data_IF_382479989864
#
_entry.id   IF_382479989864
#
_cell.length_a   1.000
_cell.length_b   1.000
_cell.length_c   1.000
_cell.angle_alpha   90.00
_cell.angle_beta   90.00
_cell.angle_gamma   90.00
#
_symmetry.space_group_name_H-M   'P 1'
#
loop_
_entity.id
_entity.type
_entity.pdbx_description
1 polymer ?
#
# COMPACT_ATOMS: atom_id res chain seq x y z
N UNK A 1 54.45 -35.98 59.05
CA UNK A 1 55.38 -34.58 58.83
C UNK A 1 55.02 -34.22 57.71
N UNK A 2 54.78 -32.74 57.64
CA UNK A 2 54.57 -32.12 56.37
C UNK A 2 54.33 -32.73 55.04
N UNK A 3 53.78 -31.86 53.87
CA UNK A 3 52.73 -30.80 53.69
C UNK A 3 52.49 -30.98 51.82
N UNK A 4 51.22 -30.58 51.87
CA UNK A 4 50.53 -29.74 50.75
C UNK A 4 49.26 -29.42 50.04
N UNK A 5 48.94 -28.67 50.49
CA UNK A 5 47.39 -27.72 50.00
C UNK A 5 48.01 -27.84 48.29
N UNK A 6 46.30 -28.30 47.96
CA UNK A 6 46.38 -28.01 46.36
C UNK A 6 44.79 -27.50 46.35
N UNK A 7 45.34 -25.82 45.84
CA UNK A 7 44.46 -24.77 45.48
C UNK A 7 43.97 -25.38 44.50
N UNK A 8 42.31 -25.27 44.56
CA UNK A 8 41.68 -25.12 43.11
C UNK A 8 41.57 -24.17 42.44
N UNK A 9 41.99 -24.18 41.59
CA UNK A 9 41.89 -22.62 40.64
C UNK A 9 40.64 -22.94 39.63
N UNK A 10 39.78 -21.68 39.77
CA UNK A 10 38.60 -21.72 38.97
C UNK A 10 39.06 -21.16 37.47
N UNK A 11 38.78 -21.76 36.59
CA UNK A 11 39.39 -21.39 35.35
C UNK A 11 38.00 -20.79 34.93
N UNK A 12 38.10 -19.36 34.74
CA UNK A 12 37.62 -18.67 34.09
C UNK A 12 37.19 -18.76 32.57
N UNK A 13 36.56 -19.09 31.87
CA UNK A 13 36.65 -19.47 30.09
C UNK A 13 35.90 -18.07 30.05
N UNK A 14 36.85 -16.81 29.80
CA UNK A 14 36.44 -15.94 28.51
C UNK A 14 36.00 -16.38 27.04
N UNK A 15 34.41 -16.37 27.18
CA UNK A 15 33.81 -16.12 26.22
C UNK A 15 33.76 -15.23 25.44
N UNK A 16 35.43 -14.69 24.67
CA UNK A 16 35.19 -14.03 24.11
C UNK A 16 33.91 -13.59 23.04
N UNK A 17 33.26 -13.16 23.01
CA UNK A 17 31.87 -12.64 21.92
C UNK A 17 32.36 -11.73 20.85
N UNK A 18 32.87 -12.64 19.93
CA UNK A 18 33.46 -11.62 18.37
C UNK A 18 31.56 -11.19 17.87
N UNK A 19 31.80 -9.85 18.24
CA UNK A 19 31.43 -8.68 17.75
C UNK A 19 31.15 -8.87 16.23
N UNK A 20 30.26 -9.41 15.91
CA UNK A 20 30.01 -9.41 14.54
C UNK A 20 30.15 -7.37 13.80
N UNK A 21 31.18 -7.12 13.63
CA UNK A 21 31.43 -5.79 13.22
C UNK A 21 31.22 -5.98 11.51
N UNK A 22 29.83 -5.72 11.27
CA UNK A 22 29.20 -4.77 10.21
C UNK A 22 27.96 -4.82 10.31
N UNK A 23 27.17 -3.56 11.16
CA UNK A 23 26.41 -3.40 10.68
C UNK A 23 26.33 -2.45 9.69
N UNK A 24 26.45 -2.80 8.26
CA UNK A 24 26.09 -1.35 7.29
C UNK A 24 24.92 -0.70 7.74
N UNK A 25 25.06 0.87 8.57
CA UNK A 25 24.23 1.61 8.67
C UNK A 25 23.52 1.49 7.19
N UNK A 26 22.46 1.01 7.07
CA UNK A 26 21.22 1.06 6.13
C UNK A 26 21.24 2.98 5.97
N UNK A 27 21.37 3.52 4.64
CA UNK A 27 21.37 4.88 4.21
C UNK A 27 19.72 5.04 3.45
N UNK A 28 19.10 5.47 4.50
CA UNK A 28 18.01 5.76 3.53
C UNK A 28 17.84 6.92 2.47
N UNK A 29 17.16 6.43 1.20
CA UNK A 29 17.13 7.40 0.14
C UNK A 29 16.57 8.64 0.59
N UNK A 30 16.56 10.10 0.70
CA UNK A 30 16.18 11.38 1.10
C UNK A 30 16.36 12.08 -0.18
N UNK A 31 14.81 13.24 0.08
CA UNK A 31 15.01 14.05 -1.26
C UNK A 31 14.37 15.31 -0.36
N UNK A 32 14.84 16.26 -1.19
CA UNK A 32 14.60 17.91 -0.58
C UNK A 32 13.23 18.43 -0.51
N UNK A 33 12.43 18.52 0.49
CA UNK A 33 11.11 18.62 0.94
C UNK A 33 10.81 20.25 0.21
N UNK A 34 9.87 20.16 -0.28
CA UNK A 34 9.16 21.57 -1.24
C UNK A 34 8.17 22.32 -0.01
N UNK A 35 8.31 23.58 0.54
CA UNK A 35 7.99 24.23 1.98
C UNK A 35 7.73 25.20 1.21
N UNK A 36 6.71 25.90 0.71
CA UNK A 36 6.73 27.32 -0.25
C UNK A 36 6.12 28.36 1.36
N UNK A 37 6.16 29.49 0.80
CA UNK A 37 5.54 30.57 1.80
C UNK A 37 4.03 30.50 1.53
N UNK A 38 3.20 31.08 2.28
CA UNK A 38 2.14 31.27 1.77
C UNK A 38 1.26 32.27 1.05
N UNK A 39 2.68 33.27 0.60
CA UNK A 39 2.57 34.00 -0.19
C UNK A 39 3.09 33.53 -1.60
N UNK A 40 3.95 32.35 -1.47
CA UNK A 40 4.27 32.22 -3.37
C UNK A 40 3.08 30.98 -3.63
N UNK A 41 2.59 30.22 -2.57
CA UNK A 41 1.41 29.64 -2.75
C UNK A 41 0.44 30.42 -3.45
N UNK A 42 0.09 31.84 -2.91
CA UNK A 42 -1.51 32.62 -3.08
C UNK A 42 -1.19 32.57 -4.55
N UNK A 43 0.54 33.18 -4.91
CA UNK A 43 0.80 33.57 -6.45
C UNK A 43 0.63 32.39 -7.15
N UNK A 44 1.36 31.64 -6.47
CA UNK A 44 1.11 30.00 -7.99
C UNK A 44 -0.45 30.03 -8.06
N UNK A 45 -1.72 30.14 -7.04
CA UNK A 45 -2.71 29.66 -7.06
C UNK A 45 -3.43 30.56 -8.24
N UNK A 46 -3.07 31.72 -8.45
CA UNK A 46 -3.65 32.96 -9.57
C UNK A 46 -3.53 32.53 -10.60
N UNK A 47 -2.36 31.64 -10.93
CA UNK A 47 -1.99 31.36 -12.27
C UNK A 47 -1.87 29.83 -12.42
N UNK A 48 -2.92 29.05 -11.34
CA UNK A 48 -2.59 27.91 -12.15
C UNK A 48 -3.25 27.02 -13.03
N UNK A 49 -3.12 26.57 -14.18
CA UNK A 49 -4.03 26.14 -14.97
C UNK A 49 -4.46 24.99 -14.24
N UNK A 50 -5.68 24.51 -15.05
CA UNK A 50 -6.44 23.26 -14.54
C UNK A 50 -7.17 22.99 -15.46
N UNK A 51 -6.90 21.07 -15.78
CA UNK A 51 -7.22 21.06 -16.98
C UNK A 51 -8.76 20.38 -16.75
N UNK A 52 -10.14 20.52 -17.97
CA UNK A 52 -11.34 20.58 -17.80
C UNK A 52 -11.59 19.81 -19.07
N UNK A 53 -11.33 18.18 -19.21
CA UNK A 53 -11.55 17.30 -20.49
C UNK A 53 -11.94 16.38 -20.08
N UNK A 54 -13.04 15.46 -20.40
CA UNK A 54 -13.41 14.19 -20.29
C UNK A 54 -12.95 13.33 -21.73
N UNK A 55 -12.63 12.06 -21.54
CA UNK A 55 -12.74 11.12 -23.08
C UNK A 55 -13.86 10.15 -22.75
N UNK A 56 -13.84 9.39 -23.58
CA UNK A 56 -14.98 8.47 -23.93
C UNK A 56 -14.70 6.73 -24.54
N UNK A 57 -13.81 6.34 -23.90
CA UNK A 57 -13.68 4.98 -23.93
C UNK A 57 -14.15 3.88 -23.53
N UNK A 58 -14.82 3.45 -24.45
CA UNK A 58 -16.01 2.62 -23.41
C UNK A 58 -14.72 1.46 -22.70
N UNK A 59 -15.15 1.04 -21.27
CA UNK A 59 -15.16 -0.37 -20.68
C UNK A 59 -15.76 -1.49 -20.45
N UNK A 60 -14.93 -2.44 -20.06
CA UNK A 60 -15.86 -3.75 -20.89
C UNK A 60 -16.94 -3.98 -19.31
N UNK A 61 -16.62 -3.14 -18.00
CA UNK A 61 -17.81 -3.39 -17.34
C UNK A 61 -18.36 -1.81 -16.73
N UNK A 62 -17.09 -0.85 -16.93
CA UNK A 62 -17.66 0.11 -16.42
C UNK A 62 -17.02 1.44 -17.59
N UNK A 63 -17.62 2.69 -17.80
CA UNK A 63 -16.95 3.68 -18.90
C UNK A 63 -16.14 5.15 -17.55
N UNK A 64 -16.70 5.01 -16.58
CA UNK A 64 -15.85 5.85 -15.31
C UNK A 64 -15.51 5.01 -13.92
N UNK A 65 -14.36 4.86 -13.43
CA UNK A 65 -13.88 4.96 -12.12
C UNK A 65 -13.50 5.80 -11.21
N UNK A 66 -14.76 6.20 -9.82
CA UNK A 66 -13.79 7.32 -8.94
C UNK A 66 -13.69 6.42 -7.87
N UNK A 67 -12.44 6.37 -7.35
CA UNK A 67 -11.78 6.05 -5.72
C UNK A 67 -11.42 6.73 -5.30
N UNK A 68 -12.09 6.67 -3.37
CA UNK A 68 -12.10 7.66 -2.72
C UNK A 68 -11.45 7.00 -1.31
N UNK A 69 -10.31 7.50 -1.26
CA UNK A 69 -9.35 6.92 0.31
C UNK A 69 -9.92 7.89 1.22
N UNK A 70 -9.90 7.29 2.38
CA UNK A 70 -10.00 7.38 3.99
C UNK A 70 -8.67 7.09 4.57
N UNK A 71 -8.60 7.61 5.39
CA UNK A 71 -7.42 7.18 7.00
C UNK A 71 -7.66 5.88 7.44
N UNK A 72 -6.72 5.19 8.02
CA UNK A 72 -6.00 3.82 8.85
C UNK A 72 -7.55 3.67 9.65
N UNK A 73 -8.14 2.91 9.46
CA UNK A 73 -9.06 2.29 10.59
C UNK A 73 -9.37 0.78 10.64
N UNK A 74 -9.48 0.27 11.56
CA UNK A 74 -9.68 -1.34 12.09
C UNK A 74 -10.83 -1.70 11.18
N UNK A 75 -11.10 -2.57 10.41
CA UNK A 75 -11.98 -2.74 9.31
C UNK A 75 -13.45 -3.06 10.60
N UNK A 76 -13.24 -3.67 11.41
CA UNK A 76 -14.76 -3.98 12.70
C UNK A 76 -15.18 -2.24 12.57
N UNK A 77 -14.47 -1.61 12.83
CA UNK A 77 -14.70 0.25 12.79
C UNK A 77 -15.65 0.65 12.21
N UNK A 78 -14.76 0.37 10.96
CA UNK A 78 -15.84 1.29 9.70
C UNK A 78 -16.89 0.59 9.32
N UNK A 79 -16.67 -1.00 9.28
CA UNK A 79 -17.88 -1.67 9.07
C UNK A 79 -18.93 -1.75 9.78
N UNK A 80 -18.95 -1.58 10.93
CA UNK A 80 -19.71 -1.22 11.89
C UNK A 80 -20.35 0.52 11.97
N UNK A 81 -19.87 1.53 11.46
CA UNK A 81 -20.63 2.74 11.37
C UNK A 81 -21.48 2.86 10.68
N UNK A 82 -22.21 3.79 10.83
CA UNK A 82 -23.57 3.92 10.54
C UNK A 82 -23.67 4.22 8.71
N UNK A 83 -22.92 5.74 8.64
CA UNK A 83 -23.23 5.69 7.12
C UNK A 83 -22.53 5.28 6.14
N UNK A 84 -21.28 4.60 6.42
CA UNK A 84 -20.38 3.40 5.55
C UNK A 84 -21.04 2.40 5.69
N UNK A 85 -21.95 1.73 6.34
CA UNK A 85 -23.15 0.74 6.78
C UNK A 85 -24.07 1.20 5.53
N UNK A 86 -24.64 2.18 5.68
CA UNK A 86 -25.73 2.84 4.97
C UNK A 86 -25.30 2.11 3.45
N UNK A 87 -24.33 3.21 3.21
CA UNK A 87 -23.11 2.55 1.76
C UNK A 87 -23.19 1.79 1.07
N UNK A 88 -22.98 0.89 2.39
CA UNK A 88 -22.16 -0.82 1.51
C UNK A 88 -23.99 -1.42 1.25
N UNK A 89 -25.11 -0.86 1.49
CA UNK A 89 -25.78 -1.33 1.15
C UNK A 89 -26.86 -1.13 -0.19
N UNK A 90 -25.92 -0.15 -0.76
CA UNK A 90 -26.15 0.16 -1.88
C UNK A 90 -25.57 -0.31 -2.98
N UNK A 91 -24.32 -0.99 -3.00
CA UNK A 91 -23.13 -1.68 -3.49
C UNK A 91 -23.00 -2.98 -3.02
N UNK A 92 -21.43 -3.58 -3.13
CA UNK A 92 -20.84 -4.93 -3.00
C UNK A 92 -20.07 -4.57 -2.00
N UNK A 93 -20.03 -5.09 -0.96
CA UNK A 93 -18.76 -5.40 -0.13
C UNK A 93 -17.84 -6.02 -0.25
N UNK A 94 -16.17 -5.74 0.09
CA UNK A 94 -14.94 -6.58 -0.68
C UNK A 94 -14.64 -6.84 0.51
N UNK A 95 -15.11 -8.18 1.65
CA UNK A 95 -14.76 -8.49 2.59
C UNK A 95 -13.57 -8.87 2.81
N UNK A 96 -12.69 -9.37 1.60
CA UNK A 96 -10.97 -9.69 1.62
C UNK A 96 -10.57 -8.63 0.60
N UNK A 97 -10.48 -7.18 1.08
CA UNK A 97 -9.87 -6.53 0.84
C UNK A 97 -8.55 -6.01 1.62
N UNK A 98 -7.66 -5.54 1.32
CA UNK A 98 -6.27 -5.52 1.77
C UNK A 98 -5.27 -4.03 1.50
N UNK A 99 -4.80 -3.63 2.71
CA UNK A 99 -3.72 -2.84 2.59
C UNK A 99 -2.29 -3.60 2.15
N UNK A 100 -1.48 -2.99 1.74
CA UNK A 100 0.25 -3.64 1.25
C UNK A 100 1.09 -3.43 2.04
N UNK A 101 0.80 -2.45 3.29
CA UNK A 101 1.98 -2.31 4.07
C UNK A 101 1.64 -1.04 5.08
N UNK A 102 2.44 -0.60 6.13
CA UNK A 102 2.28 0.59 7.25
C UNK A 102 3.69 1.12 6.56
N UNK A 103 3.53 2.39 6.72
CA UNK A 103 2.02 3.26 7.09
C UNK A 103 1.53 3.84 5.93
N UNK A 104 0.70 5.06 5.86
CA UNK A 104 0.15 5.33 4.17
C UNK A 104 0.42 5.94 3.24
N UNK A 105 1.73 6.16 3.31
CA UNK A 105 2.33 6.79 1.77
C UNK A 105 2.91 5.03 1.08
N UNK A 106 3.50 4.14 1.29
CA UNK A 106 3.57 3.62 0.29
C UNK A 106 2.60 2.54 -0.03
N UNK A 107 1.55 2.91 0.73
CA UNK A 107 0.01 2.49 -0.05
C UNK A 107 -0.29 3.15 -1.28
N UNK A 108 -0.39 4.55 -0.87
CA UNK A 108 -0.76 5.32 -1.90
C UNK A 108 0.13 5.72 -3.36
N UNK A 109 1.44 5.23 -3.17
CA UNK A 109 2.34 5.06 -4.24
C UNK A 109 2.31 3.71 -4.91
N UNK A 110 1.63 2.65 -4.44
CA UNK A 110 1.71 1.35 -4.95
C UNK A 110 0.32 1.32 -5.65
N UNK A 111 -0.80 2.07 -5.41
CA UNK A 111 -2.06 2.27 -5.99
C UNK A 111 -1.97 2.57 -7.25
N UNK A 112 -0.33 3.50 -7.57
CA UNK A 112 -0.47 3.98 -8.99
C UNK A 112 0.41 3.43 -9.84
N UNK A 113 1.67 3.04 -9.30
CA UNK A 113 2.86 3.04 -10.01
C UNK A 113 3.19 1.33 -9.72
N UNK A 114 2.43 0.55 -8.68
CA UNK A 114 2.81 -1.08 -8.79
C UNK A 114 3.57 -1.84 -7.91
N UNK A 115 4.04 -0.71 -7.07
CA UNK A 115 4.86 -1.08 -5.98
C UNK A 115 5.73 0.18 -5.18
N UNK A 116 5.78 0.50 -3.79
CA UNK A 116 5.93 0.77 -2.97
C UNK A 116 7.76 1.21 -2.60
N UNK A 117 8.74 0.45 -3.21
CA UNK A 117 9.49 0.39 -3.80
C UNK A 117 10.48 0.43 -1.97
N UNK A 118 9.73 -0.98 -1.45
CA UNK A 118 10.27 -0.35 0.07
C UNK A 118 10.34 0.48 0.98
N UNK A 119 9.43 1.90 0.43
CA UNK A 119 9.13 2.69 1.79
C UNK A 119 8.15 2.23 3.21
N UNK A 120 8.76 2.61 3.98
CA UNK A 120 8.44 2.39 5.59
C UNK A 120 7.80 3.76 6.32
N UNK A 121 8.34 5.12 6.11
CA UNK A 121 7.80 6.26 6.67
C UNK A 121 6.80 7.11 5.61
N UNK A 122 6.43 8.25 5.95
CA UNK A 122 5.99 8.96 5.59
C UNK A 122 6.47 10.52 5.40
N UNK A 123 8.20 10.53 4.75
CA UNK A 123 9.17 11.50 4.41
C UNK A 123 9.06 11.49 2.96
N UNK A 124 9.29 12.79 2.48
CA UNK A 124 8.60 13.55 1.22
C UNK A 124 9.56 12.60 0.26
N UNK A 125 9.01 11.92 -0.70
CA UNK A 125 9.59 10.82 -1.77
C UNK A 125 9.52 11.97 -3.37
N UNK A 126 10.23 11.47 -4.24
CA UNK A 126 9.74 12.37 -5.16
C UNK A 126 10.89 10.79 -6.26
N UNK A 127 9.96 9.95 -6.30
CA UNK A 127 9.88 9.09 -7.66
C UNK A 127 10.36 9.55 -8.82
N UNK A 128 11.85 9.04 -9.56
CA UNK A 128 12.60 9.10 -10.12
C UNK A 128 11.12 8.87 -11.59
N UNK A 129 11.52 10.11 -12.94
CA UNK A 129 10.69 9.94 -13.83
C UNK A 129 11.23 9.09 -15.40
N UNK A 130 11.44 7.95 -15.11
CA UNK A 130 11.85 6.47 -15.44
C UNK A 130 10.85 5.41 -14.64
N UNK A 131 10.11 6.17 -13.62
CA UNK A 131 9.18 5.35 -12.83
C UNK A 131 8.13 5.34 -13.77
N UNK A 132 6.77 4.17 -14.51
CA UNK A 132 5.96 4.37 -15.23
C UNK A 132 4.90 4.27 -14.25
N UNK A 133 3.39 5.22 -14.00
CA UNK A 133 2.52 4.97 -13.29
C UNK A 133 1.62 4.32 -13.91
N UNK A 134 -0.01 4.38 -13.43
CA UNK A 134 -0.84 4.23 -14.64
C UNK A 134 -1.37 4.87 -15.44
N UNK A 135 -0.91 6.14 -14.86
CA UNK A 135 -1.02 7.33 -16.50
C UNK A 135 -0.45 7.11 -17.84
N UNK A 136 0.90 6.39 -17.71
CA UNK A 136 1.22 5.82 -19.01
C UNK A 136 0.45 4.90 -19.49
N UNK A 137 -0.52 4.37 -18.85
CA UNK A 137 -0.88 3.05 -19.28
C UNK A 137 -2.16 3.71 -20.29
N UNK A 138 -2.90 5.15 -19.30
CA UNK A 138 -4.28 5.31 -19.80
C UNK A 138 -3.74 6.45 -21.11
N UNK A 139 -2.33 6.75 -21.73
CA UNK A 139 -2.19 7.40 -22.90
C UNK A 139 -2.41 6.20 -23.67
N UNK A 140 -2.17 5.02 -23.86
CA UNK A 140 -2.59 4.28 -24.95
C UNK A 140 -3.78 4.75 -25.36
N UNK A 141 -4.87 4.75 -25.00
CA UNK A 141 -5.79 5.36 -25.38
C UNK A 141 -6.74 6.34 -25.03
N UNK A 142 -5.77 7.30 -24.82
CA UNK A 142 -6.54 8.69 -24.36
C UNK A 142 -7.47 8.52 -23.40
N UNK A 143 -7.36 7.95 -22.13
CA UNK A 143 -8.22 7.94 -21.18
C UNK A 143 -7.70 9.42 -20.32
N UNK A 144 -9.02 10.11 -20.18
CA UNK A 144 -8.73 10.77 -19.04
C UNK A 144 -8.71 10.85 -17.57
N UNK A 145 -7.95 11.18 -16.84
CA UNK A 145 -7.64 10.95 -15.66
C UNK A 145 -7.36 12.57 -14.89
N UNK A 146 -8.31 12.38 -13.53
CA UNK A 146 -7.45 13.42 -12.36
C UNK A 146 -7.62 13.24 -10.96
N UNK A 147 -6.93 13.88 -10.21
CA UNK A 147 -6.62 13.40 -8.54
C UNK A 147 -7.45 14.86 -8.16
N UNK A 148 -8.86 14.40 -7.21
CA UNK A 148 -9.34 15.55 -6.70
C UNK A 148 -8.87 15.39 -5.48
N UNK A 149 -7.55 16.36 -4.36
CA UNK A 149 -7.21 16.52 -3.28
C UNK A 149 -7.91 17.77 -2.30
N UNK A 150 -8.46 17.16 -1.11
CA UNK A 150 -9.74 18.48 -0.75
C UNK A 150 -8.65 19.18 0.19
N UNK A 151 -8.97 20.43 -0.17
CA UNK A 151 -7.76 21.37 0.50
C UNK A 151 -6.37 21.53 -0.05
N UNK A 152 -6.20 21.05 -1.31
CA UNK A 152 -5.27 21.49 -2.24
C UNK A 152 -5.20 22.70 -2.39
N UNK A 153 -3.83 23.22 -2.24
CA UNK A 153 -4.61 24.93 -2.52
C UNK A 153 -4.29 25.23 -4.00
N UNK A 154 -4.11 24.85 -4.81
CA UNK A 154 -4.39 24.92 -5.92
C UNK A 154 -4.30 24.28 -6.79
N UNK A 155 -4.14 23.76 -8.52
CA UNK A 155 -3.70 22.61 -9.12
C UNK A 155 -2.55 22.40 -9.11
N UNK A 156 -2.07 21.41 -9.22
CA UNK A 156 -0.62 21.07 -9.38
C UNK A 156 0.58 21.26 -7.77
N UNK A 157 -0.32 21.82 -7.10
CA UNK A 157 0.55 21.72 -5.76
C UNK A 157 1.30 20.74 -5.59
N UNK A 158 3.18 21.20 -5.30
CA UNK A 158 3.70 19.87 -5.26
C UNK A 158 4.58 19.86 -3.32
N UNK A 159 3.94 20.67 -2.52
CA UNK A 159 4.26 20.78 -1.49
C UNK A 159 4.11 19.94 -0.36
N UNK A 160 5.09 19.78 0.51
CA UNK A 160 4.88 18.60 1.70
C UNK A 160 3.07 18.41 2.48
N UNK A 161 2.57 20.18 2.25
CA UNK A 161 1.58 20.01 3.52
C UNK A 161 1.40 21.37 2.95
N UNK A 162 -0.38 21.76 3.18
CA UNK A 162 -0.81 22.83 3.30
C UNK A 162 -1.49 23.30 4.60
N UNK A 163 -1.69 24.16 5.35
CA UNK A 163 -2.36 23.91 6.47
C UNK A 163 -3.70 25.32 6.39
N UNK A 164 -4.40 24.86 7.35
CA UNK A 164 -5.82 25.55 6.79
C UNK A 164 -5.53 26.96 7.44
N UNK A 165 -5.79 27.38 6.95
CA UNK A 165 -5.41 29.34 6.97
C UNK A 165 -5.96 30.05 8.37
N UNK A 166 -7.21 29.62 8.82
CA UNK A 166 -7.76 30.13 10.24
C UNK A 166 -7.57 29.69 11.37
N UNK A 167 -7.21 27.94 11.75
CA UNK A 167 -6.88 27.48 12.47
C UNK A 167 -5.20 26.79 12.85
N UNK A 168 -4.50 26.80 11.58
CA UNK A 168 -3.66 25.78 11.40
C UNK A 168 -3.40 24.44 11.58
N UNK A 169 -4.25 23.97 11.68
CA UNK A 169 -4.57 22.23 11.71
C UNK A 169 -4.21 21.98 10.07
N UNK A 170 -4.04 20.19 10.26
CA UNK A 170 -3.33 20.18 8.97
C UNK A 170 -4.70 19.88 8.11
N UNK A 171 -4.55 20.54 6.80
CA UNK A 171 -5.37 20.69 5.44
C UNK A 171 -5.45 19.53 4.87
N UNK A 172 -4.16 19.56 3.46
CA UNK A 172 -3.69 18.63 2.71
C UNK A 172 -2.51 18.42 2.89
N UNK A 173 -2.08 17.19 3.07
CA UNK A 173 -0.81 16.28 3.19
C UNK A 173 -0.13 15.88 1.66
N UNK A 174 0.90 15.78 1.22
CA UNK A 174 1.23 15.24 -0.14
C UNK A 174 1.31 13.56 -0.31
N UNK A 175 1.38 13.18 0.91
CA UNK A 175 1.96 11.62 1.07
C UNK A 175 0.36 10.87 0.74
N UNK A 176 -0.88 11.55 0.80
CA UNK A 176 -2.12 11.06 -0.12
C UNK A 176 -2.28 11.27 -1.12
N UNK A 177 -1.61 12.00 -1.97
CA UNK A 177 -1.26 12.37 -3.33
C UNK A 177 -0.74 11.58 -4.10
N UNK A 178 -1.07 10.23 -4.69
CA UNK A 178 -0.56 8.93 -5.34
C UNK A 178 0.67 9.74 -6.02
N UNK A 179 0.03 10.36 -7.40
CA UNK A 179 0.64 10.60 -8.58
C UNK A 179 1.55 12.19 -8.38
N UNK A 180 1.26 13.12 -7.51
CA UNK A 180 2.24 13.82 -7.38
C UNK A 180 3.46 13.10 -6.78
N UNK A 181 4.27 12.44 -6.48
CA UNK A 181 5.28 11.58 -5.89
C UNK A 181 6.02 10.60 -7.00
N UNK A 182 5.66 10.89 -8.18
CA UNK A 182 5.85 10.65 -9.22
C UNK A 182 6.64 11.88 -10.18
N UNK A 183 8.10 11.44 -10.34
CA UNK A 183 8.50 12.83 -11.25
C UNK A 183 8.02 13.04 -13.28
N UNK A 184 7.53 11.57 -13.41
CA UNK A 184 6.94 11.64 -14.71
C UNK A 184 5.63 11.95 -14.87
N UNK A 185 5.51 12.79 -13.63
CA UNK A 185 4.18 13.20 -13.14
C UNK A 185 4.25 14.69 -12.75
N UNK A 186 4.93 14.72 -11.67
CA UNK A 186 5.00 16.42 -11.30
C UNK A 186 6.14 17.41 -12.01
N UNK A 187 6.90 16.83 -13.33
CA UNK A 187 7.94 17.35 -14.08
C UNK A 187 7.01 17.91 -15.00
N UNK A 188 5.84 17.36 -15.22
CA UNK A 188 4.94 17.74 -16.70
C UNK A 188 3.78 18.19 -16.22
N UNK A 189 3.87 19.70 -16.84
CA UNK A 189 3.26 20.52 -16.63
C UNK A 189 1.86 20.06 -16.98
N UNK A 190 1.59 19.50 -18.00
CA UNK A 190 -0.26 19.05 -18.96
C UNK A 190 -0.39 17.71 -17.46
N UNK A 191 0.43 17.24 -17.03
CA UNK A 191 -0.46 15.68 -16.18
C UNK A 191 -0.12 16.31 -15.10
N UNK A 192 0.66 17.66 -14.18
CA UNK A 192 -0.02 18.12 -13.11
C UNK A 192 -0.70 18.94 -13.14
N UNK A 193 -1.39 19.48 -14.18
CA UNK A 193 -2.62 20.42 -14.29
C UNK A 193 -3.76 19.32 -14.28
N UNK A 194 -3.53 17.78 -14.10
CA UNK A 194 -4.59 16.85 -13.65
C UNK A 194 -5.02 16.95 -11.72
N UNK A 195 -4.02 16.91 -11.92
CA UNK A 195 -3.49 17.01 -9.84
C UNK A 195 -4.76 18.69 -9.02
N UNK A 196 -5.72 18.17 -9.05
CA UNK A 196 -6.83 19.69 -8.65
C UNK A 196 -7.32 19.16 -6.97
N UNK A 197 -7.87 20.57 -7.17
CA UNK A 197 -8.58 21.00 -5.58
C UNK A 197 -9.49 20.11 -6.12
N UNK A 198 -10.28 19.88 -4.51
CA UNK A 198 -11.50 19.04 -4.39
C UNK A 198 -12.52 19.87 -5.12
N UNK A 199 -12.75 21.07 -4.92
CA UNK A 199 -14.00 22.17 -5.42
C UNK A 199 -13.86 22.13 -7.11
N UNK A 200 -12.72 21.48 -7.84
CA UNK A 200 -12.79 21.38 -9.41
C UNK A 200 -13.55 20.07 -9.72
N UNK A 201 -14.18 19.22 -8.71
CA UNK A 201 -15.02 18.03 -9.01
C UNK A 201 -16.24 18.34 -9.20
N UNK A 202 -16.90 19.19 -8.61
CA UNK A 202 -17.99 19.61 -8.80
C UNK A 202 -18.31 20.87 -9.87
N UNK A 203 -17.10 21.24 -10.06
CA UNK A 203 -17.48 22.05 -11.58
C UNK A 203 -17.34 21.03 -12.94
N UNK A 204 -16.49 19.92 -12.45
CA UNK A 204 -16.15 18.69 -13.28
C UNK A 204 -17.33 18.12 -13.68
N UNK A 205 -18.48 17.67 -12.67
CA UNK A 205 -19.63 17.04 -12.57
C UNK A 205 -20.56 18.07 -13.37
N UNK A 206 -20.83 19.42 -12.93
CA UNK A 206 -21.92 20.22 -13.34
C UNK A 206 -21.88 20.30 -15.01
N UNK A 207 -20.00 20.70 -15.38
CA UNK A 207 -20.28 20.83 -16.91
C UNK A 207 -20.12 19.86 -17.38
N UNK A 208 -20.05 18.48 -17.21
CA UNK A 208 -20.32 16.99 -17.46
C UNK A 208 -18.97 16.67 -18.20
N UNK A 209 -17.96 17.13 -17.54
CA UNK A 209 -16.03 17.11 -17.74
C UNK A 209 -15.20 16.00 -16.73
N UNK A 210 -16.67 15.45 -16.12
CA UNK A 210 -15.34 14.47 -15.10
C UNK A 210 -14.62 13.91 -16.08
N UNK A 211 -13.51 12.79 -15.85
CA UNK A 211 -12.86 12.03 -16.32
C UNK A 211 -12.83 10.98 -16.12
N UNK A 212 -12.44 9.76 -16.91
CA UNK A 212 -12.80 8.49 -16.79
C UNK A 212 -12.27 8.02 -15.45
N UNK A 213 -10.79 8.39 -15.30
CA UNK A 213 -10.41 7.43 -14.02
C UNK A 213 -10.07 9.04 -12.86
N UNK A 214 -10.94 8.76 -11.56
CA UNK A 214 -10.98 9.95 -10.75
C UNK A 214 -10.08 8.93 -9.15
N UNK A 215 -8.86 9.97 -8.54
CA UNK A 215 -8.39 9.44 -7.33
C UNK A 215 -9.07 10.56 -6.34
N UNK A 216 -9.52 10.07 -5.56
CA UNK A 216 -10.36 11.01 -4.62
C UNK A 216 -9.66 11.13 -2.95
N UNK A 217 -9.22 11.90 -1.83
CA UNK A 217 -8.89 12.04 -0.83
C UNK A 217 -9.22 12.95 -0.49
N UNK A 218 -10.10 12.73 0.70
CA UNK A 218 -10.40 14.44 2.11
C UNK A 218 -9.30 14.71 2.19
N UNK A 219 -9.41 15.73 3.19
CA UNK A 219 -8.28 16.39 4.23
C UNK A 219 -8.18 15.57 5.31
N UNK A 220 -7.18 15.64 6.25
CA UNK A 220 -6.92 15.43 7.24
C UNK A 220 -8.07 15.01 8.07
N UNK A 221 -8.76 15.86 8.10
CA UNK A 221 -10.09 15.86 9.67
C UNK A 221 -11.26 15.02 8.69
N UNK A 222 -11.27 15.50 7.23
CA UNK A 222 -12.56 14.36 6.89
C UNK A 222 -12.30 13.12 6.54
N UNK A 223 -10.80 12.47 5.89
CA UNK A 223 -10.24 11.23 6.13
C UNK A 223 -10.78 10.60 7.48
N UNK A 224 -10.57 11.32 8.47
CA UNK A 224 -10.21 10.43 9.57
C UNK A 224 -8.82 10.73 10.54
N UNK A 225 -7.98 11.15 9.80
CA UNK A 225 -6.54 11.29 10.46
C UNK A 225 -6.87 11.87 11.68
N UNK A 226 -6.86 13.32 11.81
CA UNK A 226 -7.31 14.30 12.65
C UNK A 226 -8.29 14.41 13.87
N UNK A 227 -9.10 12.80 13.32
CA UNK A 227 -10.74 13.14 13.97
C UNK A 227 -10.96 11.76 13.89
N UNK A 228 -11.66 11.25 13.59
CA UNK A 228 -12.46 9.21 13.63
C UNK A 228 -13.37 8.81 12.69
N UNK A 229 -13.26 7.83 12.52
CA UNK A 229 -14.28 7.17 11.81
C UNK A 229 -15.87 7.82 11.74
N UNK A 230 -16.16 8.34 12.80
CA UNK A 230 -17.58 9.14 12.43
C UNK A 230 -17.57 10.05 11.45
N UNK A 231 -16.53 10.99 11.58
CA UNK A 231 -16.09 12.13 10.75
C UNK A 231 -16.24 11.74 8.77
N UNK A 232 -15.36 11.13 9.04
CA UNK A 232 -14.87 9.97 7.93
C UNK A 232 -16.45 9.49 7.20
N UNK A 233 -16.82 8.41 7.68
CA UNK A 233 -18.49 8.06 7.47
C UNK A 233 -19.26 8.78 7.01
N UNK A 234 -19.41 9.75 7.76
CA UNK A 234 -20.56 11.32 7.39
C UNK A 234 -20.39 11.67 5.88
N UNK A 235 -19.06 12.24 6.13
CA UNK A 235 -18.10 12.89 5.08
C UNK A 235 -18.61 11.70 3.60
N UNK A 236 -18.35 10.83 3.82
CA UNK A 236 -18.38 10.06 2.24
C UNK A 236 -19.84 9.55 2.29
N UNK A 237 -20.45 9.66 3.05
CA UNK A 237 -22.45 9.33 2.56
C UNK A 237 -22.65 10.79 2.25
N UNK A 238 -22.16 12.38 2.66
CA UNK A 238 -22.66 13.52 2.02
C UNK A 238 -22.10 13.78 0.85
N UNK A 239 -21.05 12.90 0.65
CA UNK A 239 -20.51 13.02 -0.72
C UNK A 239 -21.12 12.56 -1.30
N UNK A 240 -21.19 11.07 -1.21
CA UNK A 240 -21.91 9.78 -2.30
C UNK A 240 -23.17 9.57 -2.50
N UNK A 241 -23.91 10.10 -1.50
CA UNK A 241 -25.31 10.04 -1.45
C UNK A 241 -25.95 11.02 -2.48
N UNK A 242 -25.71 12.31 -2.77
CA UNK A 242 -26.21 12.81 -3.61
C UNK A 242 -25.54 12.68 -5.15
N UNK A 243 -24.78 12.12 -5.33
CA UNK A 243 -24.09 11.77 -6.53
C UNK A 243 -24.80 9.69 -6.62
N UNK A 244 -25.33 9.53 -6.26
CA UNK A 244 -25.72 8.00 -6.45
C UNK A 244 -27.19 8.17 -7.15
N UNK A 245 -28.10 9.71 -7.09
CA UNK A 245 -28.99 9.70 -7.72
C UNK A 245 -28.77 10.46 -9.12
N UNK A 246 -27.33 11.26 -9.13
CA UNK A 246 -27.05 12.19 -10.42
C UNK A 246 -26.82 11.10 -11.71
N UNK A 247 -27.70 11.59 -13.16
CA UNK A 247 -27.82 10.77 -13.88
C UNK A 247 -26.24 10.81 -14.49
N UNK A 248 -25.59 11.78 -14.76
CA UNK A 248 -24.47 11.97 -15.38
C UNK A 248 -23.26 11.15 -14.82
N UNK A 249 -23.38 11.23 -12.95
CA UNK A 249 -22.53 10.41 -12.75
C UNK A 249 -22.27 8.88 -12.34
N UNK A 250 -23.81 8.58 -12.23
CA UNK A 250 -24.13 7.19 -12.16
C UNK A 250 -24.20 6.28 -13.88
N UNK A 251 -23.94 7.30 -14.73
CA UNK A 251 -23.74 6.65 -16.35
C UNK A 251 -22.80 5.48 -16.18
N UNK A 252 -22.91 4.45 -16.15
CA UNK A 252 -21.52 3.56 -16.28
C UNK A 252 -20.53 3.73 -14.63
N UNK A 253 -20.31 4.68 -14.23
CA UNK A 253 -19.36 4.86 -13.11
C UNK A 253 -19.23 3.93 -12.03
N UNK A 254 -18.41 3.23 -11.97
CA UNK A 254 -17.73 2.14 -11.09
C UNK A 254 -17.08 3.16 -9.95
N UNK A 255 -17.54 3.16 -8.28
CA UNK A 255 -16.87 4.02 -7.16
C UNK A 255 -16.55 3.28 -6.32
N UNK A 256 -15.06 2.84 -5.91
CA UNK A 256 -14.56 2.43 -4.56
C UNK A 256 -14.24 3.18 -3.79
N UNK A 257 -14.76 2.57 -2.39
CA UNK A 257 -14.72 3.31 -1.08
C UNK A 257 -13.75 2.78 -0.63
N UNK A 258 -12.52 3.22 -0.24
CA UNK A 258 -11.69 2.10 0.91
C UNK A 258 -10.95 2.99 1.41
N UNK A 259 -10.03 2.54 1.98
CA UNK A 259 -8.72 2.99 3.16
C UNK A 259 -7.68 2.08 2.90
N UNK A 260 -6.49 3.02 3.17
CA UNK A 260 -4.70 3.01 2.79
C UNK A 260 -4.49 2.18 3.24
N UNK A 261 -4.77 1.52 4.69
CA UNK A 261 -4.56 0.42 5.19
C UNK A 261 -5.48 0.28 6.99
N UNK A 262 -5.23 -0.63 7.71
CA UNK A 262 -5.81 -0.25 8.88
C UNK A 262 -4.96 0.31 10.35
N UNK A 263 -5.79 0.55 11.37
CA UNK A 263 -5.15 1.12 12.44
C UNK A 263 -3.99 0.12 13.37
N UNK A 264 -4.43 -0.96 13.22
CA UNK A 264 -3.93 -1.62 14.11
C UNK A 264 -2.48 -2.83 13.76
N UNK A 265 -1.10 -2.03 13.70
CA UNK A 265 -0.14 -3.03 13.24
C UNK A 265 0.37 -4.45 13.91
N UNK A 266 -0.36 -5.26 14.63
CA UNK A 266 -0.54 -6.32 15.27
C UNK A 266 -1.22 -7.30 14.40
N UNK A 267 -2.56 -6.88 13.20
CA UNK A 267 -3.65 -7.59 13.10
C UNK A 267 -3.35 -7.32 11.61
N UNK A 268 -4.10 -8.13 11.01
CA UNK A 268 -4.26 -8.26 9.22
C UNK A 268 -4.68 -7.15 8.88
N UNK A 269 -4.04 -6.54 7.90
CA UNK A 269 -4.53 -5.53 7.60
C UNK A 269 -5.71 -5.68 6.25
N UNK A 270 -6.48 -5.96 7.08
CA UNK A 270 -7.58 -5.82 6.17
C UNK A 270 -7.96 -4.33 6.37
N UNK A 271 -8.90 -3.83 4.72
CA UNK A 271 -9.64 -3.01 4.94
C UNK A 271 -10.99 -2.42 4.49
N UNK A 272 -12.02 -1.93 5.12
CA UNK A 272 -13.37 -2.23 4.75
C UNK A 272 -13.47 -1.85 3.09
N UNK A 273 -13.63 -2.01 2.01
CA UNK A 273 -14.10 -1.68 0.82
C UNK A 273 -15.42 -1.78 0.63
N UNK A 274 -15.95 -0.76 -0.23
CA UNK A 274 -17.48 -1.22 -1.19
C UNK A 274 -17.01 -0.53 -2.67
N UNK A 275 -17.77 -1.30 -3.48
CA UNK A 275 -17.94 -0.58 -4.64
C UNK A 275 -19.31 -0.12 -4.86
N UNK A 276 -19.46 0.69 -5.60
CA UNK A 276 -21.17 1.42 -5.78
C UNK A 276 -21.23 2.14 -6.86
N UNK A 277 -22.23 2.72 -7.68
CA UNK A 277 -22.42 3.71 -8.47
C UNK A 277 -23.01 2.75 -9.53
N UNK A 278 -23.55 3.16 -10.61
CA UNK A 278 -24.41 2.66 -11.37
C UNK A 278 -23.87 1.59 -12.67
N UNK A 279 -22.39 1.46 -12.50
CA UNK A 279 -21.96 -0.37 -13.09
C UNK A 279 -21.80 -1.05 -11.82
N UNK A 280 -22.56 -0.88 -10.61
CA UNK A 280 -23.41 -2.07 -10.38
C UNK A 280 -24.24 -2.48 -10.23
N UNK A 281 -24.29 -3.92 -10.73
CA UNK A 281 -25.94 -4.43 -10.96
C UNK A 281 -26.53 -4.72 -10.27
N UNK A 282 -27.77 -3.80 -10.56
CA UNK A 282 -28.80 -4.10 -9.16
C UNK A 282 -29.05 -5.40 -8.30
N UNK A 283 -28.87 -6.71 -8.85
CA UNK A 283 -28.96 -8.18 -8.42
C UNK A 283 -27.57 -7.96 -7.61
N UNK A 284 -26.37 -7.49 -7.46
CA UNK A 284 -25.14 -7.80 -6.37
C UNK A 284 -25.62 -6.03 -5.43
N UNK A 285 -26.62 -5.28 -5.16
CA UNK A 285 -26.58 -4.62 -4.39
C UNK A 285 -26.64 -5.49 -2.94
N UNK A 286 -25.96 -4.89 -1.60
CA UNK A 286 -26.29 -5.33 -0.97
C UNK A 286 -25.64 -6.51 -0.84
N UNK A 287 -24.90 -7.48 -1.38
CA UNK A 287 -23.89 -8.11 -1.32
C UNK A 287 -22.29 -8.31 -1.07
N UNK A 288 -22.14 -9.49 -0.68
CA UNK A 288 -20.57 -9.36 -0.45
C UNK A 288 -19.58 -10.11 -1.28
N UNK A 289 -18.82 -9.83 -1.54
CA UNK A 289 -17.78 -10.60 -2.82
C UNK A 289 -16.33 -10.69 -1.53
N UNK A 290 -15.79 -11.92 -1.77
CA UNK A 290 -14.77 -12.40 -0.75
C UNK A 290 -13.76 -12.93 -1.46
N UNK A 291 -13.16 -12.53 -2.62
CA UNK A 291 -12.10 -12.64 -3.70
C UNK A 291 -11.17 -11.92 -2.82
N UNK A 292 -10.10 -12.26 -2.84
CA UNK A 292 -9.09 -11.51 -2.36
C UNK A 292 -8.70 -10.34 -3.59
N UNK A 293 -8.27 -9.50 -2.92
CA UNK A 293 -8.16 -8.22 -3.77
C UNK A 293 -7.11 -7.09 -2.51
N UNK A 294 -6.02 -6.28 -3.75
CA UNK A 294 -5.34 -5.45 -2.37
C UNK A 294 -5.28 -4.29 -3.07
N UNK A 295 -4.26 -3.06 -2.90
CA UNK A 295 -4.30 -1.78 -3.59
C UNK A 295 -3.98 -2.29 -5.31
N UNK A 296 -3.13 -3.15 -5.26
CA UNK A 296 -2.80 -3.40 -6.64
C UNK A 296 -3.72 -3.90 -7.65
N UNK A 297 -5.00 -3.93 -7.33
CA UNK A 297 -6.24 -4.31 -7.68
C UNK A 297 -6.82 -2.87 -8.17
N UNK A 298 -6.41 -2.13 -7.50
CA UNK A 298 -7.20 -0.58 -8.34
C UNK A 298 -6.34 -0.10 -9.40
N UNK A 299 -5.07 -0.67 -9.94
CA UNK A 299 -4.52 -0.82 -11.11
C UNK A 299 -4.60 -1.97 -12.01
N UNK A 300 -4.53 -3.13 -11.85
CA UNK A 300 -5.48 -4.30 -12.27
C UNK A 300 -6.69 -3.99 -12.59
N UNK A 301 -7.70 -3.48 -12.02
CA UNK A 301 -9.05 -3.51 -12.75
C UNK A 301 -9.20 -2.56 -13.59
N UNK A 302 -8.62 -1.45 -13.44
CA UNK A 302 -8.90 -0.64 -15.00
C UNK A 302 -8.04 -0.94 -15.95
N UNK A 303 -6.65 -1.69 -15.96
CA UNK A 303 -6.11 -1.67 -17.08
C UNK A 303 -7.30 -3.54 -18.07
N UNK A 304 -7.58 -3.95 -16.69
CA UNK A 304 -8.49 -4.90 -17.86
C UNK A 304 -9.84 -4.83 -18.29
N UNK A 305 -10.48 -3.57 -17.72
CA UNK A 305 -11.61 -2.83 -17.81
C UNK A 305 -11.48 -2.47 -19.27
N UNK A 306 -10.27 -1.79 -19.47
CA UNK A 306 -10.16 -1.15 -20.78
C UNK A 306 -8.81 -1.75 -21.82
N UNK A 307 -8.72 -3.05 -21.18
CA UNK A 307 -8.13 -3.85 -22.08
C UNK A 307 -6.46 -3.38 -22.51
N UNK A 308 -6.06 -2.74 -21.32
CA UNK A 308 -4.85 -1.94 -21.56
C UNK A 308 -3.32 -2.93 -21.45
N UNK A 309 -1.87 -2.87 -21.65
CA UNK A 309 -0.98 -3.50 -20.92
C UNK A 309 -0.78 -3.27 -19.36
N UNK A 310 0.51 -4.04 -18.64
CA UNK A 310 0.60 -3.38 -17.83
C UNK A 310 1.95 -2.60 -17.71
N UNK A 311 2.40 -2.16 -16.06
CA UNK A 311 3.39 -1.64 -15.54
C UNK A 311 5.03 -3.02 -15.53
N UNK A 312 4.03 -3.75 -15.73
CA UNK A 312 5.54 -5.30 -15.19
C UNK A 312 5.57 -5.27 -14.18
N UNK A 313 4.78 -4.56 -12.79
CA UNK A 313 5.00 -5.17 -11.52
C UNK A 313 3.97 -5.49 -10.82
N UNK A 314 3.70 -5.44 -9.36
CA UNK A 314 2.31 -6.04 -8.95
C UNK A 314 1.19 -6.16 -9.77
N UNK A 315 0.86 -5.31 -10.17
CA UNK A 315 -0.21 -5.02 -11.45
C UNK A 315 -0.56 -6.15 -11.80
N UNK A 316 0.76 -6.90 -12.53
CA UNK A 316 0.80 -8.15 -13.49
C UNK A 316 -0.07 -8.99 -13.00
N UNK A 317 -0.15 -9.51 -11.95
CA UNK A 317 -1.08 -10.68 -11.43
C UNK A 317 -1.98 -10.27 -9.63
N UNK A 318 -1.86 -8.76 -9.82
CA UNK A 318 -3.28 -9.02 -8.81
C UNK A 318 -4.45 -9.18 -9.38
N UNK A 319 -5.66 -9.30 -8.72
CA UNK A 319 -6.54 -9.94 -8.97
C UNK A 319 -7.46 -8.76 -9.55
N UNK A 320 -8.58 -9.04 -10.36
CA UNK A 320 -9.41 -7.44 -10.76
C UNK A 320 -10.87 -7.97 -10.43
N UNK A 321 -11.70 -6.65 -9.92
CA UNK A 321 -12.77 -7.03 -9.03
C UNK A 321 -13.58 -7.75 -9.85
N UNK A 322 -14.47 -8.88 -9.13
CA UNK A 322 -15.03 -9.54 -9.85
C UNK A 322 -16.20 -9.01 -10.60
N UNK A 323 -16.58 -7.88 -10.68
CA UNK A 323 -17.54 -7.29 -11.61
C UNK A 323 -16.83 -7.32 -12.69
N UNK A 324 -15.16 -6.76 -12.82
CA UNK A 324 -14.57 -6.93 -14.46
C UNK A 324 -14.03 -8.36 -14.85
N UNK A 325 -14.16 -9.09 -13.85
CA UNK A 325 -13.50 -10.40 -14.20
C UNK A 325 -14.54 -11.50 -15.02
N UNK A 326 -16.06 -11.17 -14.74
CA UNK A 326 -17.05 -11.88 -15.07
C UNK A 326 -17.18 -11.62 -16.83
N UNK A 327 -17.31 -9.98 -17.12
CA UNK A 327 -17.05 -9.92 -18.33
C UNK A 327 -15.94 -9.48 -19.14
N UNK A 328 -15.03 -10.21 -18.77
CA UNK A 328 -13.72 -10.11 -19.64
C UNK A 328 -13.16 -11.26 -19.86
N UNK A 329 -13.71 -12.47 -18.69
CA UNK A 329 -13.21 -13.76 -18.84
C UNK A 329 -12.40 -13.99 -18.25
N UNK A 330 -11.56 -13.15 -17.47
CA UNK A 330 -10.35 -13.19 -16.19
C UNK A 330 -11.28 -14.09 -15.71
N UNK A 331 -9.67 -15.15 -14.43
CA UNK A 331 -9.63 -15.86 -13.39
C UNK A 331 -9.36 -15.28 -12.09
N UNK A 332 -10.10 -14.79 -11.27
CA UNK A 332 -9.54 -14.62 -10.35
C UNK A 332 -8.46 -15.49 -9.24
N UNK A 333 -7.43 -15.52 -8.69
CA UNK A 333 -6.70 -16.36 -7.63
C UNK A 333 -7.00 -16.46 -6.70
N UNK A 334 -7.08 -17.72 -6.25
CA UNK A 334 -7.27 -17.71 -4.72
C UNK A 334 -6.03 -17.64 -4.07
N UNK A 335 -5.89 -16.52 -2.90
CA UNK A 335 -4.51 -16.39 -2.18
C UNK A 335 -4.74 -16.97 -0.37
N UNK A 336 -4.42 -17.85 -0.20
CA UNK A 336 -4.09 -18.48 0.69
C UNK A 336 -3.31 -16.99 1.89
N UNK A 337 -4.31 -16.26 2.65
CA UNK A 337 -4.46 -15.17 3.78
C UNK A 337 -4.09 -15.54 5.40
N UNK A 338 -3.78 -16.90 5.36
CA UNK A 338 -3.95 -17.43 6.90
C UNK A 338 -2.88 -16.71 7.59
N UNK A 339 -1.72 -16.68 7.13
CA UNK A 339 -0.68 -16.00 7.56
C UNK A 339 -0.40 -14.80 7.21
N UNK A 340 -1.10 -13.75 6.39
CA UNK A 340 -0.74 -13.05 5.86
C UNK A 340 -1.19 -11.71 6.97
N UNK A 341 -0.21 -10.64 7.14
CA UNK A 341 -0.68 -9.77 7.89
C UNK A 341 -0.25 -8.22 7.05
N UNK A 342 0.62 -7.99 6.17
CA UNK A 342 1.11 -6.60 5.14
C UNK A 342 1.02 -5.33 6.12
N UNK A 343 1.72 -5.60 7.48
CA UNK A 343 2.12 -4.22 8.09
C UNK A 343 3.42 -4.12 8.25
N UNK A 344 4.43 -4.28 7.20
CA UNK A 344 6.16 -4.35 7.28
C UNK A 344 6.28 -4.52 6.21
N UNK A 345 7.64 -3.36 5.63
CA UNK A 345 7.96 -3.67 4.37
C UNK A 345 8.98 -4.45 4.22
N UNK A 346 9.57 -4.68 3.26
CA UNK A 346 10.76 -4.71 2.78
C UNK A 346 12.17 -4.38 2.79
N UNK A 347 13.47 -5.05 2.78
CA UNK A 347 14.72 -3.50 2.76
C UNK A 347 14.60 -3.97 1.19
N UNK A 348 14.83 -2.44 0.42
CA UNK A 348 14.80 -2.43 -0.67
C UNK A 348 15.54 -0.62 -1.25
N UNK A 349 15.02 -0.30 -2.15
CA UNK A 349 15.32 1.33 -3.14
C UNK A 349 15.58 2.40 -1.80
N UNK A 350 14.27 2.71 -1.41
CA UNK A 350 13.96 3.94 -0.59
C UNK A 350 14.51 3.54 0.51
N UNK A 351 15.15 2.42 1.50
CA UNK A 351 15.48 2.17 2.54
C UNK A 351 16.91 2.15 2.68
N UNK A 352 17.60 1.81 1.60
CA UNK A 352 18.98 1.69 1.16
C UNK A 352 19.61 2.37 0.35
N UNK A 353 20.04 3.22 0.37
CA UNK A 353 20.54 4.05 -0.91
C UNK A 353 21.67 3.34 -1.83
N UNK A 354 22.42 2.18 -1.27
CA UNK A 354 23.25 1.14 -2.27
C UNK A 354 22.36 -0.02 -3.36
N UNK A 355 20.56 -0.03 -2.46
CA UNK A 355 20.32 -1.05 -3.05
C UNK A 355 19.51 -0.23 -4.93
N UNK A 356 19.63 -1.08 -5.89
CA UNK A 356 19.69 0.14 -7.03
C UNK A 356 17.61 -0.20 -7.50
N UNK A 357 17.34 0.53 -7.75
CA UNK A 357 15.82 0.48 -8.35
C UNK A 357 15.27 -0.84 -8.96
N UNK A 358 14.65 -1.53 -8.40
CA UNK A 358 14.42 -2.69 -8.94
C UNK A 358 13.41 -2.80 -10.45
N UNK A 359 13.95 -3.58 -11.27
CA UNK A 359 13.52 -3.26 -12.91
C UNK A 359 11.99 -4.10 -12.82
N UNK A 360 10.90 -3.56 -13.78
CA UNK A 360 10.04 -4.24 -13.55
C UNK A 360 9.82 -5.42 -14.45
N UNK A 361 9.33 -6.39 -14.30
CA UNK A 361 9.48 -7.71 -15.13
C UNK A 361 8.69 -7.65 -16.35
N UNK A 362 9.66 -6.94 -17.88
CA UNK A 362 9.28 -5.93 -18.69
C UNK A 362 8.79 -7.94 -19.83
N UNK A 363 9.05 -8.95 -19.41
CA UNK A 363 8.31 -10.20 -19.83
C UNK A 363 7.10 -10.56 -19.39
N UNK A 364 6.49 -9.92 -18.27
CA UNK A 364 4.97 -10.38 -17.74
C UNK A 364 4.04 -10.28 -18.95
N UNK A 365 3.41 -11.09 -18.74
CA UNK A 365 2.10 -11.06 -19.58
C UNK A 365 0.97 -11.41 -18.31
N UNK A 366 -0.14 -9.60 -18.13
CA UNK A 366 -0.98 -9.30 -17.28
C UNK A 366 -2.14 -10.82 -17.32
N UNK A 367 -3.52 -10.45 -16.61
CA UNK A 367 -4.15 -10.73 -16.71
C UNK A 367 -5.21 -11.47 -17.67
N UNK A 368 -5.03 -10.02 -18.54
CA UNK A 368 -5.92 -9.47 -19.72
C UNK A 368 -5.43 -10.34 -20.49
N UNK A 369 -4.10 -10.93 -20.45
CA UNK A 369 -3.54 -11.40 -21.69
C UNK A 369 -2.94 -10.42 -22.18
N UNK A 370 -2.36 -9.23 -21.69
CA UNK A 370 -1.58 -8.07 -22.54
C UNK A 370 -0.35 -8.21 -21.94
N UNK A 371 0.51 -7.94 -22.91
CA UNK A 371 2.26 -7.40 -22.10
C UNK A 371 2.38 -6.26 -21.55
N UNK A 372 3.63 -6.10 -21.00
CA UNK A 372 3.73 -4.90 -20.40
C UNK A 372 3.84 -4.03 -21.38
N UNK A 373 3.59 -2.56 -21.10
CA UNK A 373 3.76 -1.12 -22.00
C UNK A 373 4.81 -1.35 -22.56
N UNK A 374 4.88 -1.23 -24.10
CA UNK A 374 6.36 -0.97 -24.81
C UNK A 374 7.43 0.05 -24.47
N UNK A 375 6.88 1.14 -23.87
CA UNK A 375 7.59 1.98 -23.04
C UNK A 375 8.40 1.54 -21.97
N UNK A 376 7.89 0.62 -21.15
CA UNK A 376 8.11 -0.19 -19.94
C UNK A 376 9.25 -0.78 -20.78
N UNK A 377 9.14 -1.37 -21.19
CA UNK A 377 10.03 -2.51 -21.68
C UNK A 377 11.21 -1.82 -23.00
N UNK A 378 11.14 -0.77 -23.37
CA UNK A 378 12.03 -0.07 -24.30
C UNK A 378 13.14 0.58 -22.85
N UNK A 379 12.30 1.01 -21.81
CA UNK A 379 12.85 1.85 -20.41
C UNK A 379 14.00 0.88 -19.53
N UNK A 380 13.39 -0.01 -19.52
CA UNK A 380 13.97 -1.06 -18.69
C UNK A 380 14.36 -2.27 -18.60
N UNK A 381 14.98 -2.60 -20.38
CA UNK A 381 14.42 -4.33 -20.49
C UNK A 381 16.19 -4.71 -20.56
N UNK A 382 17.12 -3.53 -20.43
CA UNK A 382 18.68 -3.96 -20.34
C UNK A 382 19.04 -4.16 -19.03
N UNK A 383 18.34 -3.02 -17.48
CA UNK A 383 18.45 -2.85 -16.60
C UNK A 383 17.78 -4.50 -15.96
N UNK A 384 16.37 -4.58 -16.27
CA UNK A 384 16.20 -5.86 -16.01
C UNK A 384 16.71 -7.28 -16.24
N UNK A 385 17.17 -7.15 -17.61
CA UNK A 385 18.29 -8.59 -18.03
C UNK A 385 19.56 -8.57 -16.95
N UNK A 386 20.15 -7.06 -16.78
CA UNK A 386 21.26 -7.35 -15.79
C UNK A 386 20.97 -7.56 -14.19
N UNK A 387 19.61 -7.11 -14.12
CA UNK A 387 19.28 -7.16 -12.46
C UNK A 387 18.79 -9.05 -12.19
N UNK A 388 18.06 -9.64 -13.14
CA UNK A 388 17.94 -11.17 -13.20
C UNK A 388 19.03 -12.43 -13.32
N UNK A 389 20.47 -11.40 -13.92
CA UNK A 389 21.50 -12.26 -14.37
C UNK A 389 21.92 -12.51 -12.82
N UNK A 390 22.23 -11.27 -11.97
CA UNK A 390 22.93 -11.15 -10.60
C UNK A 390 22.04 -12.04 -9.60
N UNK A 391 21.10 -12.90 -9.66
CA UNK A 391 21.03 -13.87 -8.63
C UNK A 391 20.39 -13.41 -7.42
N UNK A 392 20.43 -11.83 -7.16
CA UNK A 392 20.07 -11.36 -6.01
C UNK A 392 18.29 -11.28 -6.19
N UNK A 393 17.88 -11.26 -7.32
CA UNK A 393 16.36 -10.41 -7.47
C UNK A 393 15.50 -11.56 -7.62
N UNK A 394 14.31 -11.35 -6.39
CA UNK A 394 13.08 -11.85 -6.94
C UNK A 394 12.16 -11.04 -7.71
N UNK A 395 11.77 -11.36 -8.36
CA UNK A 395 10.55 -10.79 -9.72
C UNK A 395 9.62 -9.36 -8.99
N UNK A 396 9.50 -8.17 -9.07
CA UNK A 396 8.21 -7.84 -8.54
C UNK A 396 6.62 -8.19 -8.81
N UNK A 397 6.48 -9.47 -9.30
CA UNK A 397 5.50 -10.18 -9.57
C UNK A 397 5.82 -11.84 -8.77
N UNK A 398 5.94 -11.36 -7.69
CA UNK A 398 5.12 -12.38 -7.26
C UNK A 398 4.74 -12.22 -5.49
N UNK A 399 3.84 -11.91 -4.64
CA UNK A 399 3.60 -12.31 -3.52
C UNK A 399 4.59 -13.03 -2.42
N UNK A 400 6.06 -12.58 -1.78
CA UNK A 400 6.19 -13.54 -0.69
C UNK A 400 5.40 -13.54 0.31
N UNK A 401 4.36 -14.54 0.44
CA UNK A 401 3.95 -15.30 1.16
C UNK A 401 5.15 -16.09 2.01
N UNK A 402 5.53 -15.36 3.31
CA UNK A 402 6.69 -16.04 4.24
C UNK A 402 5.82 -17.18 4.54
N UNK A 403 6.43 -18.51 4.22
CA UNK A 403 5.86 -19.48 4.65
C UNK A 403 6.46 -19.83 5.82
N UNK A 404 6.53 -20.30 7.11
CA UNK A 404 6.94 -20.64 8.38
C UNK A 404 8.01 -22.04 8.12
N UNK A 405 7.99 -22.71 6.60
CA UNK A 405 8.62 -23.60 6.37
C UNK A 405 10.24 -23.22 5.92
N UNK A 406 9.86 -21.85 5.16
CA UNK A 406 11.53 -21.31 4.25
C UNK A 406 12.43 -20.43 5.18
N UNK A 407 12.23 -20.62 6.89
CA UNK A 407 13.09 -20.45 8.23
C UNK A 407 14.48 -21.31 7.94
N UNK A 408 14.46 -22.29 7.31
CA UNK A 408 15.61 -23.23 6.92
C UNK A 408 16.43 -22.82 5.85
N UNK A 409 16.32 -22.08 4.99
CA UNK A 409 16.83 -21.70 3.60
C UNK A 409 17.71 -20.41 3.50
N UNK A 410 17.50 -19.50 4.75
CA UNK A 410 18.24 -18.08 5.03
C UNK A 410 19.05 -18.54 5.87
N UNK A 411 20.22 -19.04 5.70
CA UNK A 411 21.26 -18.84 6.63
C UNK A 411 22.55 -19.84 6.10
N UNK A 412 23.98 -18.68 5.98
CA UNK A 412 24.95 -19.24 5.48
C UNK A 412 25.49 -19.14 3.68
N UNK A 413 25.74 -18.01 3.07
CA UNK A 413 26.85 -17.31 2.48
C UNK A 413 28.01 -16.89 3.68
N UNK A 414 28.69 -18.00 3.68
CA UNK A 414 29.70 -17.53 5.00
C UNK A 414 30.69 -19.44 4.79
N UNK A 415 31.66 -19.18 4.24
CA UNK A 415 32.86 -19.80 4.11
C UNK A 415 32.61 -21.71 4.29
N UNK A 416 33.03 -22.24 2.87
CA UNK A 416 33.11 -22.84 2.51
C UNK A 416 35.11 -23.76 3.81
N UNK A 417 34.62 -24.81 4.64
CA UNK A 417 35.72 -25.58 4.96
C UNK A 417 34.98 -26.62 5.54
N UNK A 418 35.64 -27.89 5.04
CA UNK A 418 35.21 -29.40 4.75
C UNK A 418 35.59 -29.48 6.25
N UNK A 419 34.96 -30.62 6.67
CA UNK A 419 35.60 -32.19 7.14
C UNK A 419 34.42 -32.75 7.77
N UNK A 420 34.51 -33.92 7.17
CA UNK A 420 33.94 -35.64 7.69
C UNK A 420 32.65 -35.98 8.08
N UNK A 421 31.59 -36.74 7.51
CA UNK A 421 31.05 -37.68 7.69
C UNK A 421 31.41 -38.64 8.77
N UNK A 422 30.53 -38.66 9.55
CA UNK A 422 29.78 -40.32 10.82
C UNK A 422 28.66 -40.37 10.72
N UNK A 423 27.95 -41.54 10.27
CA UNK A 423 26.48 -42.26 10.15
C UNK A 423 26.51 -42.83 11.64
N UNK A 424 25.21 -42.99 12.30
CA UNK A 424 24.62 -44.10 12.74
C UNK A 424 23.75 -43.47 13.45
N UNK A 425 22.25 -45.11 12.66
CA UNK A 425 21.00 -44.87 13.00
C UNK A 425 21.12 -46.11 14.41
N UNK A 426 19.33 -45.70 14.03
CA UNK A 426 18.65 -46.72 15.31
C UNK A 426 18.45 -45.94 16.56
N UNK A 427 17.16 -46.08 16.95
CA UNK A 427 15.79 -46.93 16.95
C UNK A 427 14.64 -46.37 17.39
N UNK A 428 13.69 -47.01 17.25
CA UNK A 428 12.26 -46.35 18.53
C UNK A 428 12.28 -47.52 19.22
N UNK A 429 11.15 -46.90 20.59
CA UNK A 429 10.43 -47.73 21.19
C UNK A 429 9.51 -46.64 21.91
N UNK A 430 8.36 -47.49 21.44
CA UNK A 430 6.95 -46.71 22.86
C UNK A 430 7.01 -47.32 23.76
N UNK A 431 6.37 -46.27 24.85
CA UNK A 431 5.78 -47.76 25.87
C UNK A 431 5.04 -46.06 26.64
N UNK A 432 3.33 -46.37 26.95
CA UNK A 432 2.52 -45.79 28.00
C UNK A 432 2.46 -46.35 29.27
N UNK A 433 2.69 -45.79 30.35
CA UNK A 433 0.94 -45.58 30.78
C UNK A 433 1.10 -45.03 32.65
N UNK A 434 0.38 -44.69 33.28
CA UNK A 434 -0.15 -43.14 33.90
C UNK A 434 0.08 -43.26 35.42
N UNK A 435 -0.12 -42.04 35.60
CA UNK A 435 -1.01 -42.09 37.00
C UNK A 435 -1.57 -40.45 37.47
N UNK A 436 -2.44 -40.55 38.15
CA UNK A 436 -3.34 -39.32 38.84
C UNK A 436 -2.84 -38.55 40.08
N UNK A 437 -3.15 -37.00 40.13
CA UNK A 437 -3.88 -36.53 41.13
C UNK A 437 -3.22 -36.52 42.79
N UNK A 438 -2.96 -35.20 42.99
CA UNK A 438 -3.33 -34.59 44.05
C UNK A 438 -2.44 -33.93 44.80
N UNK A 439 -2.38 -32.64 45.56
CA UNK A 439 -2.89 -32.02 46.03
C UNK A 439 -2.45 -30.65 47.21
N UNK A 440 -2.27 -29.52 47.08
CA UNK A 440 -2.21 -28.43 47.83
C UNK A 440 -0.44 -28.34 48.91
N UNK A 441 -0.61 -26.69 49.02
CA UNK A 441 0.68 -26.57 49.96
C UNK A 441 1.84 -25.31 49.20
N UNK A 442 0.60 -24.51 49.38
CA UNK A 442 1.99 -22.68 49.38
C UNK A 442 3.22 -23.05 50.57
N UNK A 443 4.45 -22.07 49.87
CA UNK A 443 4.93 -21.46 50.66
C UNK A 443 6.00 -20.28 49.56
N UNK A 444 5.40 -18.85 49.65
CA UNK A 444 6.44 -17.86 49.58
C UNK A 444 7.72 -17.53 49.26
N UNK A 445 7.67 -17.11 47.94
CA UNK A 445 9.19 -16.23 47.80
C UNK A 445 8.95 -14.69 46.91
N UNK A 446 8.79 -13.78 47.77
CA UNK A 446 8.12 -12.30 46.77
C UNK A 446 9.44 -12.11 46.48
N UNK A 447 10.16 -11.50 44.72
CA UNK A 447 10.69 -10.59 44.64
C UNK A 447 10.32 -9.15 44.22
N UNK A 448 10.65 -8.25 44.49
CA UNK A 448 10.02 -6.87 44.54
C UNK A 448 10.46 -6.56 42.56
N UNK A 449 9.09 -5.69 42.22
CA UNK A 449 9.39 -4.94 40.96
C UNK A 449 9.35 -3.48 41.71
N UNK A 450 10.23 -3.16 41.66
CA UNK A 450 10.59 -1.17 41.79
C UNK A 450 10.87 -0.27 40.73
N UNK A 451 10.22 0.45 40.59
CA UNK A 451 10.31 1.34 39.37
C UNK A 451 11.14 1.65 38.41
N UNK A 452 11.02 1.54 36.77
CA UNK A 452 11.25 2.82 36.36
C UNK A 452 10.14 3.52 35.30
N UNK A 453 9.27 4.44 35.83
CA UNK A 453 8.80 5.37 34.75
C UNK A 453 9.58 6.48 34.64
N UNK A 454 9.37 6.65 33.62
CA UNK A 454 9.72 7.97 32.29
C UNK A 454 10.23 7.89 31.17
N UNK A 455 9.62 7.47 30.02
CA UNK A 455 9.61 8.92 28.90
C UNK A 455 8.82 8.65 28.03
N UNK A 456 7.25 9.34 27.99
CA UNK A 456 6.44 9.95 26.97
C UNK A 456 7.12 11.66 26.63
N UNK A 457 7.23 11.33 25.10
CA UNK A 457 6.61 12.68 24.67
C UNK A 457 7.65 13.32 23.13
N UNK A 458 7.03 13.88 22.51
CA UNK A 458 7.44 14.71 21.41
C UNK A 458 8.23 13.84 20.39
N UNK A 459 7.37 14.05 19.45
CA UNK A 459 7.71 15.08 18.14
C UNK A 459 6.40 15.42 17.40
N UNK A 460 6.69 16.48 17.35
CA UNK A 460 5.68 17.42 16.17
C UNK A 460 6.54 16.90 14.74
#
# INVERSE_FOLDING_TARGET
>A
MKLNSIVAAAATTAVTAWAADSSSSRVERTYSTISPMASEIASAASNATTNHFTSNVTGAAFDRIVIVWLENTDYDKAAGQEDLKWLAQQGIVLDNYWGLTHPSEPNYIASVGGDYFALDDDRFIALPSNISTIVDLFDTKEISWSEYQEHLPHTGFQGFNYSNQDNFANDYVRKHNPLVMYDSVAQNETRLANIKNFTMFEQDLNDRTLPQYSFITPNMTNDGHDTNIRIAGKWSRDFLEPLLSNEYFMENTLVVLTFDENETYSIKNKVFTILLGGAVPDELKNTTDSTYYDHYSLISSPVANWDLPSLGRHDVDANVFELVANVTNITNKDVDTTYKLNNATYVGYLLDDQIALPAPNVTAINRNGRGVLQQVVDQWGDEYSAQMSASYFTSTTTTVSASVGDAATMTLAGNSSTLATSSATQGSNSTTHPFTSTGAGAVINALSLSSLIGMLAVFI
#
